data_IF_757948858481
#
_entry.id   IF_757948858481
#
_cell.length_a   1.000
_cell.length_b   1.000
_cell.length_c   1.000
_cell.angle_alpha   90.00
_cell.angle_beta   90.00
_cell.angle_gamma   90.00
#
_symmetry.space_group_name_H-M   'P 1'
#
loop_
_entity.id
_entity.type
_entity.pdbx_description
1 polymer ?
#
# COMPACT_ATOMS: atom_id res chain seq x y z
N UNK A 1 -2.80 -30.36 -4.56
CA UNK A 1 -1.87 -30.76 -3.60
C UNK A 1 -1.94 -30.22 -2.40
N UNK A 2 -1.44 -31.08 -1.45
CA UNK A 2 -1.93 -30.62 -0.05
C UNK A 2 -1.54 -29.27 -0.14
N UNK A 3 -2.00 -27.94 0.52
CA UNK A 3 -1.92 -26.85 0.86
C UNK A 3 0.07 -26.74 1.66
N UNK A 4 0.74 -25.82 0.88
CA UNK A 4 1.83 -26.05 1.47
C UNK A 4 1.82 -24.64 2.56
N UNK A 5 1.80 -25.80 4.16
CA UNK A 5 2.07 -24.64 5.21
C UNK A 5 3.09 -24.22 5.56
N UNK A 6 3.13 -22.81 5.97
CA UNK A 6 4.50 -21.86 6.04
C UNK A 6 4.53 -22.41 7.35
N UNK A 7 6.30 -22.13 7.79
CA UNK A 7 7.05 -22.26 8.82
C UNK A 7 6.50 -21.11 9.60
N UNK A 8 5.74 -21.28 10.80
CA UNK A 8 5.77 -20.07 11.94
C UNK A 8 6.29 -20.37 13.27
N UNK A 9 7.29 -20.03 13.90
CA UNK A 9 7.43 -20.60 15.26
C UNK A 9 6.58 -20.98 16.21
N UNK A 10 6.82 -22.22 16.73
CA UNK A 10 5.89 -22.45 17.93
C UNK A 10 5.55 -21.48 18.90
N UNK A 11 4.32 -21.69 19.33
CA UNK A 11 4.45 -20.61 20.81
C UNK A 11 2.85 -21.11 21.16
N UNK A 12 2.40 -21.06 22.29
CA UNK A 12 1.22 -21.26 22.90
C UNK A 12 0.88 -19.84 23.55
N UNK A 13 1.72 -18.90 23.28
CA UNK A 13 1.23 -16.92 23.72
C UNK A 13 0.42 -16.93 22.24
N UNK A 14 -0.37 -15.77 22.49
CA UNK A 14 -2.02 -15.20 21.84
C UNK A 14 -1.46 -14.42 21.96
N UNK A 15 -2.40 -13.38 21.09
CA UNK A 15 -2.98 -11.80 21.51
C UNK A 15 -4.30 -11.68 21.20
N UNK A 16 -5.05 -11.07 21.66
CA UNK A 16 -6.76 -11.00 20.90
C UNK A 16 -6.69 -9.38 19.78
N UNK A 17 -7.15 -9.92 18.45
CA UNK A 17 -7.11 -8.83 17.19
C UNK A 17 -8.55 -8.06 17.45
N UNK A 18 -8.95 -7.28 17.46
CA UNK A 18 -9.89 -6.38 17.07
C UNK A 18 -10.04 -6.11 15.89
N UNK A 19 -10.50 -5.55 14.49
CA UNK A 19 -10.94 -5.31 13.86
C UNK A 19 -11.45 -3.59 13.65
N UNK A 20 -10.94 -2.79 13.81
CA UNK A 20 -11.55 -1.43 13.67
C UNK A 20 -12.35 -1.00 12.72
N UNK A 21 -13.29 -0.73 11.78
CA UNK A 21 -13.83 0.32 11.00
C UNK A 21 -13.88 1.45 11.66
N UNK A 22 -12.77 2.60 10.78
CA UNK A 22 -12.21 3.85 10.78
C UNK A 22 -12.82 4.52 10.64
N UNK A 23 -14.39 3.48 9.93
CA UNK A 23 -15.10 4.89 9.20
C UNK A 23 -14.37 5.56 8.18
N UNK A 24 -13.45 5.31 7.75
CA UNK A 24 -12.48 5.83 6.43
C UNK A 24 -12.93 5.05 5.17
N UNK A 25 -13.57 6.12 3.74
CA UNK A 25 -13.96 6.31 2.58
C UNK A 25 -13.01 6.70 1.74
N UNK A 26 -12.57 6.46 0.87
CA UNK A 26 -12.76 6.93 -0.19
C UNK A 26 -12.98 6.17 -1.71
N UNK A 27 -13.71 7.83 -1.92
CA UNK A 27 -14.73 6.75 -3.25
C UNK A 27 -13.98 7.40 -4.74
N UNK A 28 -14.06 6.62 -5.49
CA UNK A 28 -13.25 6.93 -6.91
C UNK A 28 -12.30 7.09 -6.84
N UNK A 29 -11.35 6.72 -6.34
CA UNK A 29 -9.92 6.95 -6.40
C UNK A 29 -8.88 5.83 -7.66
N UNK A 30 -8.60 6.98 -8.23
CA UNK A 30 -7.94 6.73 -9.96
C UNK A 30 -7.03 4.99 -9.98
N UNK A 31 -7.12 4.23 -10.43
CA UNK A 31 -6.48 2.81 -10.49
C UNK A 31 -6.20 2.45 -12.30
N UNK A 32 -6.30 3.46 -12.99
CA UNK A 32 -6.21 3.30 -14.58
C UNK A 32 -4.93 2.60 -14.57
N UNK A 33 -3.93 3.47 -13.59
CA UNK A 33 -2.33 2.77 -14.16
C UNK A 33 -1.73 2.61 -12.97
N UNK A 34 -2.09 2.16 -11.78
CA UNK A 34 -1.94 1.08 -10.82
C UNK A 34 -2.04 -0.26 -10.60
N UNK A 35 -2.38 -0.91 -11.75
CA UNK A 35 -2.72 -2.29 -12.06
C UNK A 35 -2.07 -2.91 -13.23
N UNK A 36 -1.10 -4.08 -13.37
CA UNK A 36 -0.44 -4.37 -15.04
C UNK A 36 -1.00 -6.10 -14.64
N UNK A 37 -1.39 -6.86 -15.95
CA UNK A 37 -2.00 -6.15 -16.72
C UNK A 37 -3.34 -5.20 -16.49
N UNK A 38 -3.56 -4.38 -17.59
CA UNK A 38 -4.74 -3.47 -17.18
C UNK A 38 -5.89 -4.48 -17.38
N UNK A 39 -6.71 -4.20 -16.33
CA UNK A 39 -7.85 -4.70 -15.83
C UNK A 39 -9.29 -4.06 -17.15
N UNK A 40 -10.12 -4.07 -17.88
CA UNK A 40 -10.84 -3.47 -18.84
C UNK A 40 -12.06 -3.08 -17.97
N UNK A 41 -11.99 -1.44 -17.98
CA UNK A 41 -12.98 -1.14 -16.85
C UNK A 41 -12.79 -0.96 -15.96
N UNK A 42 -11.68 -1.41 -15.08
CA UNK A 42 -11.29 -1.00 -13.63
C UNK A 42 -10.80 0.16 -13.96
N UNK A 43 -10.98 1.73 -13.89
CA UNK A 43 -10.37 2.59 -13.82
C UNK A 43 -10.44 3.11 -12.49
N UNK A 44 -11.41 2.99 -11.54
CA UNK A 44 -11.33 3.98 -9.91
C UNK A 44 -11.89 2.46 -9.18
N UNK A 45 -11.39 2.68 -8.42
CA UNK A 45 -12.11 1.79 -6.51
C UNK A 45 -12.07 2.44 -5.78
N UNK A 46 -12.70 1.93 -4.76
CA UNK A 46 -13.17 2.39 -3.71
C UNK A 46 -12.61 1.76 -2.60
N UNK A 47 -12.19 2.76 -1.83
CA UNK A 47 -10.88 1.99 -0.47
C UNK A 47 -11.96 2.48 0.41
N UNK A 48 -11.79 1.09 1.44
CA UNK A 48 -11.72 1.36 2.82
C UNK A 48 -10.88 1.39 3.88
N UNK A 49 -10.32 1.56 4.73
CA UNK A 49 -9.29 1.77 5.90
C UNK A 49 -9.41 0.69 6.93
N UNK A 50 -9.17 -0.08 7.77
CA UNK A 50 -9.05 -1.13 8.58
C UNK A 50 -7.67 -0.62 9.81
N UNK A 51 -7.95 -0.36 11.12
CA UNK A 51 -7.12 -0.38 12.32
C UNK A 51 -7.49 -1.48 12.97
N UNK A 52 -5.60 -2.08 13.27
CA UNK A 52 -6.16 -3.52 14.15
C UNK A 52 -5.69 -3.20 15.31
N UNK A 53 -6.58 -3.28 16.44
CA UNK A 53 -6.31 -3.22 18.11
C UNK A 53 -5.77 -4.52 18.43
N UNK A 54 -4.25 -4.95 18.88
CA UNK A 54 -4.19 -5.71 19.27
C UNK A 54 -3.86 -5.93 20.82
N UNK A 55 -4.41 -6.75 21.57
CA UNK A 55 -4.44 -7.12 23.27
C UNK A 55 -3.52 -7.98 23.62
N UNK A 56 -2.57 -8.03 24.17
CA UNK A 56 -1.97 -8.86 24.53
C UNK A 56 -2.08 -8.52 26.52
N UNK A 57 -2.22 -9.38 27.03
CA UNK A 57 -2.58 -9.40 28.73
C UNK A 57 -3.08 -8.00 28.54
N UNK A 58 -2.85 -6.82 29.38
CA UNK A 58 -2.73 -5.58 29.52
C UNK A 58 -2.54 -4.79 28.93
N UNK A 59 -1.64 -5.26 27.81
CA UNK A 59 -1.01 -4.58 27.01
C UNK A 59 -2.02 -3.88 25.42
N UNK A 60 -1.87 -3.04 25.32
CA UNK A 60 -2.58 -2.52 23.75
C UNK A 60 -1.68 -1.96 23.07
N UNK A 61 -1.60 -2.13 21.36
CA UNK A 61 -0.93 -1.81 20.27
C UNK A 61 -2.17 -1.10 19.24
N UNK A 62 -2.18 -0.36 18.56
CA UNK A 62 -2.70 -0.20 17.53
C UNK A 62 -2.06 -0.03 16.24
N UNK A 63 -2.03 -1.50 14.99
CA UNK A 63 -1.86 -1.51 13.77
C UNK A 63 -2.66 -0.86 13.26
N UNK A 64 -2.34 0.39 12.29
CA UNK A 64 -2.53 1.26 11.21
C UNK A 64 -3.80 2.24 12.01
N UNK A 65 -4.03 3.40 11.58
CA UNK A 65 -5.07 4.93 12.33
C UNK A 65 -5.76 5.16 10.84
N UNK A 66 -5.73 4.50 10.39
CA UNK A 66 -7.12 5.23 8.85
C UNK A 66 -6.66 6.61 8.34
N UNK A 67 -7.99 7.38 8.00
CA UNK A 67 -8.16 8.49 7.78
C UNK A 67 -8.19 9.11 9.00
N UNK A 68 -7.24 10.38 8.82
CA UNK A 68 -8.02 11.44 9.95
C UNK A 68 -9.35 12.09 9.30
N UNK A 69 -9.93 12.50 10.63
CA UNK A 69 -11.22 12.48 9.74
C UNK A 69 -11.52 14.44 9.43
N UNK A 70 -10.74 14.75 9.61
CA UNK A 70 -10.52 16.63 9.02
C UNK A 70 -9.35 16.32 8.41
N UNK A 71 -9.55 15.45 7.04
CA UNK A 71 -8.07 14.81 6.40
C UNK A 71 -7.60 16.79 5.58
N UNK A 72 -8.42 18.03 5.06
CA UNK A 72 -8.40 19.30 4.85
C UNK A 72 -7.22 20.12 5.95
N UNK A 73 -7.31 18.89 7.06
CA UNK A 73 -5.95 19.39 8.21
C UNK A 73 -4.99 18.45 7.66
N UNK A 74 -4.61 17.83 6.84
CA UNK A 74 -3.22 17.67 6.04
C UNK A 74 -2.37 18.06 5.66
N UNK A 75 -1.15 17.67 5.14
CA UNK A 75 0.29 18.77 4.88
C UNK A 75 -0.96 19.27 3.74
N UNK A 76 -0.60 20.76 3.36
CA UNK A 76 -1.21 21.60 2.28
C UNK A 76 -1.20 20.65 0.84
N UNK A 77 0.09 20.09 0.24
CA UNK A 77 0.55 19.21 -1.02
C UNK A 77 -0.64 18.39 -0.97
N UNK A 78 -0.47 17.17 0.33
CA UNK A 78 -1.52 16.58 0.35
C UNK A 78 -2.85 16.75 -0.22
N UNK A 79 -3.50 17.65 0.57
CA UNK A 79 -5.07 18.26 0.28
C UNK A 79 -4.80 18.53 -1.13
N UNK A 80 -4.38 19.17 -1.56
CA UNK A 80 -4.40 19.92 -3.16
C UNK A 80 -4.24 18.57 -4.23
N UNK A 81 -3.47 17.48 -4.08
CA UNK A 81 -3.64 16.59 -4.77
C UNK A 81 -4.73 15.93 -4.30
N UNK A 82 -5.59 15.53 -3.45
CA UNK A 82 -6.75 14.82 -3.14
C UNK A 82 -7.92 15.63 -3.85
N UNK A 83 -7.90 16.87 -3.74
CA UNK A 83 -8.59 17.65 -4.54
C UNK A 83 -8.72 17.74 -5.69
N UNK A 84 -7.38 17.98 -6.77
CA UNK A 84 -7.10 17.37 -7.94
C UNK A 84 -7.42 15.80 -8.48
N UNK A 85 -7.32 14.70 -7.55
CA UNK A 85 -7.62 13.56 -8.16
C UNK A 85 -9.08 13.25 -8.18
N UNK A 86 -9.95 14.25 -7.57
CA UNK A 86 -11.48 14.11 -7.74
C UNK A 86 -12.12 12.77 -6.37
N UNK A 87 -10.76 12.32 -5.82
CA UNK A 87 -11.45 11.44 -5.18
C UNK A 87 -12.40 12.55 -3.90
N UNK A 88 -13.05 11.25 -3.18
CA UNK A 88 -14.06 11.86 -2.57
C UNK A 88 -14.36 11.02 -1.06
N UNK A 89 -13.38 11.88 -0.31
CA UNK A 89 -12.97 11.33 1.27
C UNK A 89 -14.37 11.43 1.95
N UNK A 90 -14.59 10.16 2.80
CA UNK A 90 -15.73 10.33 4.09
C UNK A 90 -15.02 9.76 5.13
N UNK A 91 -15.10 10.71 6.44
CA UNK A 91 -14.65 9.82 7.61
C UNK A 91 -16.03 10.32 8.57
N UNK A 92 -16.56 9.27 9.31
CA UNK A 92 -17.82 9.62 10.23
C UNK A 92 -17.13 10.20 11.85
N UNK A 93 -16.01 9.04 11.93
CA UNK A 93 -15.65 9.44 13.45
C UNK A 93 -14.25 9.22 13.26
N UNK A 94 -13.20 9.87 14.29
CA UNK A 94 -12.18 9.71 14.05
C UNK A 94 -11.71 8.47 15.17
N UNK A 95 -11.25 7.78 15.46
CA UNK A 95 -10.39 6.39 15.46
C UNK A 95 -10.53 6.29 17.17
N UNK A 96 -9.80 7.58 17.62
CA UNK A 96 -9.75 7.59 19.40
C UNK A 96 -10.85 7.72 19.84
N UNK A 97 -12.46 8.49 19.17
CA UNK A 97 -13.86 8.13 19.67
C UNK A 97 -14.49 6.77 19.51
N UNK A 98 -13.48 5.96 18.53
CA UNK A 98 -14.52 4.61 18.03
C UNK A 98 -13.94 3.93 19.57
N UNK A 99 -12.69 3.71 19.81
CA UNK A 99 -11.63 3.00 20.58
C UNK A 99 -12.61 3.03 21.81
N UNK A 100 -13.08 5.04 22.52
CA UNK A 100 -13.38 5.15 23.82
C UNK A 100 -15.03 4.72 23.48
N UNK A 101 -15.64 4.62 22.41
CA UNK A 101 -16.96 4.38 22.93
C UNK A 101 -17.35 2.83 22.72
N UNK A 102 -16.50 1.87 22.12
CA UNK A 102 -16.13 0.57 22.79
C UNK A 102 -15.47 0.19 23.75
N UNK A 103 -14.98 1.00 24.58
CA UNK A 103 -14.98 0.92 25.88
C UNK A 103 -13.91 1.04 26.61
N UNK A 104 -12.20 1.04 25.67
CA UNK A 104 -11.03 0.79 25.57
C UNK A 104 -11.05 2.36 26.22
N UNK A 105 -10.20 2.21 27.50
CA UNK A 105 -9.50 2.91 28.58
C UNK A 105 -7.95 3.28 27.22
N UNK A 106 -8.10 4.92 26.87
CA UNK A 106 -6.93 5.05 25.78
C UNK A 106 -5.67 5.01 26.93
N UNK A 107 -5.88 5.25 28.21
CA UNK A 107 -4.53 5.65 28.77
C UNK A 107 -3.63 4.30 28.80
N UNK A 108 -4.38 2.91 28.60
CA UNK A 108 -3.80 1.55 28.45
C UNK A 108 -3.20 1.61 27.16
N UNK A 109 -3.36 2.70 25.75
CA UNK A 109 -2.74 2.22 24.76
C UNK A 109 -1.23 2.59 25.03
N UNK A 110 -0.82 1.19 24.70
CA UNK A 110 1.21 1.25 24.64
C UNK A 110 1.78 2.45 23.37
N UNK A 111 0.86 1.81 22.06
CA UNK A 111 1.84 2.57 20.81
C UNK A 111 0.98 2.02 19.89
N UNK A 112 0.76 2.89 18.77
CA UNK A 112 0.32 3.39 17.92
C UNK A 112 1.18 2.56 16.41
N UNK A 113 1.77 2.07 15.40
CA UNK A 113 2.20 1.50 14.51
C UNK A 113 2.06 2.25 13.22
N UNK A 114 2.84 2.97 12.69
CA UNK A 114 3.04 3.58 11.36
C UNK A 114 3.02 2.64 10.67
N UNK A 115 2.64 1.61 9.76
CA UNK A 115 3.40 0.92 8.99
C UNK A 115 3.95 1.20 7.68
N UNK A 116 3.82 2.21 6.87
CA UNK A 116 5.01 2.66 5.82
C UNK A 116 4.84 4.44 5.64
N UNK A 117 5.88 4.31 4.81
CA UNK A 117 6.37 5.98 5.23
C UNK A 117 5.10 6.67 4.32
N UNK A 118 5.37 8.14 4.98
CA UNK A 118 4.00 9.01 4.74
C UNK A 118 4.34 9.63 3.29
N UNK A 119 4.66 9.30 2.03
CA UNK A 119 5.27 10.08 0.86
C UNK A 119 3.81 9.63 0.08
N UNK A 120 2.88 8.46 0.34
CA UNK A 120 1.87 8.78 -0.47
C UNK A 120 0.55 8.14 0.16
N UNK A 121 0.63 7.22 1.35
CA UNK A 121 -0.60 7.08 2.24
C UNK A 121 -0.73 7.60 3.80
N UNK A 122 -1.64 9.20 3.15
CA UNK A 122 -2.19 9.64 4.48
C UNK A 122 -3.90 8.81 4.97
N UNK A 123 -3.84 7.71 4.60
CA UNK A 123 -4.72 6.68 5.03
C UNK A 123 -4.34 5.86 5.84
N UNK A 124 -3.12 5.77 6.68
CA UNK A 124 -2.65 5.23 7.69
C UNK A 124 -2.52 5.99 8.92
N UNK A 125 -2.53 7.02 8.57
CA UNK A 125 -1.57 7.89 9.76
C UNK A 125 -2.46 8.21 10.72
N UNK A 126 -3.70 8.34 10.26
CA UNK A 126 -4.67 8.80 11.37
C UNK A 126 -4.68 10.04 11.86
N UNK A 127 -5.28 10.74 12.76
CA UNK A 127 -4.81 11.80 14.09
C UNK A 127 -4.42 11.59 15.23
N UNK A 128 -2.89 10.84 14.94
CA UNK A 128 -2.05 10.77 16.20
C UNK A 128 -2.04 11.52 17.49
N UNK A 129 -2.07 12.80 16.96
CA UNK A 129 -2.28 13.98 18.04
C UNK A 129 -3.57 13.86 18.82
N UNK A 130 -4.95 12.92 18.47
CA UNK A 130 -5.83 13.17 19.25
C UNK A 130 -5.91 11.79 20.43
N UNK A 131 -4.43 11.11 20.48
CA UNK A 131 -4.49 10.13 21.27
C UNK A 131 -3.58 10.71 22.52
N UNK A 132 -3.88 9.75 23.49
CA UNK A 132 -3.23 10.72 25.27
C UNK A 132 -1.56 10.47 24.88
N UNK A 133 -0.81 11.12 24.90
CA UNK A 133 0.48 11.75 24.91
C UNK A 133 1.34 10.43 24.98
N UNK A 134 0.85 9.48 26.11
CA UNK A 134 2.03 8.68 26.35
C UNK A 134 1.59 7.06 25.61
N UNK A 135 0.77 7.36 24.69
CA UNK A 135 0.83 6.68 23.17
C UNK A 135 2.13 6.69 22.69
N UNK A 136 2.64 5.94 22.32
CA UNK A 136 3.89 5.98 21.75
C UNK A 136 3.77 5.64 20.14
N UNK A 137 4.97 6.22 19.21
CA UNK A 137 4.53 5.59 18.08
C UNK A 137 5.83 4.92 17.55
N UNK A 138 5.34 3.40 16.67
CA UNK A 138 6.33 2.37 16.20
C UNK A 138 6.36 2.85 14.99
N UNK A 139 7.35 3.02 14.13
CA UNK A 139 7.94 2.96 12.86
C UNK A 139 8.48 1.86 12.21
N UNK A 140 8.74 1.55 11.16
CA UNK A 140 9.04 0.35 10.20
C UNK A 140 10.84 1.24 10.34
N UNK A 141 11.79 0.23 9.61
CA UNK A 141 12.65 0.32 9.43
C UNK A 141 13.31 1.60 8.82
N UNK A 142 14.15 2.47 8.83
CA UNK A 142 14.92 3.59 8.26
C UNK A 142 13.38 4.71 8.05
N UNK A 143 12.22 4.58 8.14
CA UNK A 143 11.03 6.18 8.33
C UNK A 143 11.54 6.89 9.17
N UNK A 144 12.16 6.95 10.43
CA UNK A 144 12.22 7.56 11.52
C UNK A 144 13.43 8.69 10.74
N UNK A 145 14.41 8.09 10.55
CA UNK A 145 15.63 8.75 10.06
C UNK A 145 15.25 9.78 8.62
N UNK A 146 14.61 8.95 7.74
CA UNK A 146 14.24 9.46 6.15
C UNK A 146 13.34 10.80 6.26
N UNK A 147 12.36 10.62 7.30
CA UNK A 147 11.28 11.58 7.19
C UNK A 147 11.23 12.55 8.32
N UNK A 148 11.61 12.51 9.40
CA UNK A 148 11.89 13.59 10.55
C UNK A 148 12.29 14.69 10.15
N UNK A 149 12.53 15.70 10.50
CA UNK A 149 11.68 16.60 11.57
C UNK A 149 9.89 16.68 10.02
N UNK A 150 8.47 16.98 10.34
CA UNK A 150 7.50 17.22 9.92
C UNK A 150 7.16 18.37 9.34
N UNK A 151 6.24 18.56 8.60
CA UNK A 151 6.18 19.55 8.29
C UNK A 151 5.95 20.74 8.97
N UNK A 152 5.61 21.86 9.60
CA UNK A 152 6.50 23.04 8.36
C UNK A 152 8.08 23.42 8.43
N UNK A 153 8.51 22.68 9.73
CA UNK A 153 10.17 22.85 9.64
C UNK A 153 10.98 22.08 8.48
N UNK A 154 10.40 20.93 7.93
CA UNK A 154 10.74 20.90 6.42
C UNK A 154 9.60 20.89 5.06
N UNK A 155 9.44 21.70 4.32
CA UNK A 155 8.38 22.50 3.26
C UNK A 155 8.12 21.19 2.36
N UNK A 156 9.22 20.24 2.82
CA UNK A 156 8.56 18.91 1.31
C UNK A 156 8.01 17.69 2.40
N UNK A 157 8.22 17.92 4.01
CA UNK A 157 7.65 16.98 4.73
C UNK A 157 6.16 16.10 4.40
N UNK A 158 6.26 15.26 4.67
CA UNK A 158 4.86 14.25 4.59
C UNK A 158 3.69 14.20 5.42
N UNK A 159 4.26 14.83 6.68
CA UNK A 159 3.11 14.53 8.07
C UNK A 159 3.17 15.83 8.35
N UNK A 160 2.68 16.74 9.60
CA UNK A 160 2.71 17.27 10.20
C UNK A 160 3.36 17.48 11.31
N UNK A 161 4.72 18.22 11.93
CA UNK A 161 4.70 17.50 12.92
C UNK A 161 4.34 17.39 14.21
N UNK A 162 3.37 18.98 14.33
CA UNK A 162 2.14 18.41 15.44
C UNK A 162 1.53 17.14 15.40
N UNK A 163 1.48 16.43 14.42
CA UNK A 163 0.72 14.63 14.78
C UNK A 163 1.79 14.27 15.28
N UNK A 164 2.89 14.05 15.75
CA UNK A 164 4.00 13.41 16.77
C UNK A 164 4.09 14.32 17.74
N UNK A 165 3.85 15.55 18.40
CA UNK A 165 4.36 16.29 18.75
C UNK A 165 4.83 16.03 20.33
N UNK A 166 5.80 15.63 21.34
CA UNK A 166 5.53 15.43 22.21
C UNK A 166 5.29 13.80 22.68
N UNK A 167 5.66 13.19 21.76
CA UNK A 167 5.43 11.88 21.76
C UNK A 167 7.02 11.19 21.35
N UNK A 168 7.43 9.81 21.72
CA UNK A 168 8.49 9.13 22.02
C UNK A 168 8.02 8.25 20.70
N UNK A 169 9.16 8.41 19.42
CA UNK A 169 9.49 7.71 18.53
C UNK A 169 10.79 6.92 18.85
N UNK A 170 9.68 5.57 17.69
CA UNK A 170 10.63 4.20 18.19
C UNK A 170 10.62 3.97 16.55
N UNK A 171 12.05 4.30 15.49
CA UNK A 171 12.01 3.22 14.84
C UNK A 171 12.48 1.73 14.95
N UNK A 172 12.14 0.75 14.41
CA UNK A 172 12.22 -0.58 14.37
C UNK A 172 14.18 -0.75 13.54
N UNK A 173 14.40 -1.11 14.02
CA UNK A 173 15.70 -1.37 13.26
C UNK A 173 15.58 -2.11 12.46
N UNK A 174 16.55 -2.31 11.37
CA UNK A 174 16.29 -3.33 10.16
C UNK A 174 16.89 -4.89 10.77
N UNK A 175 17.96 -4.26 11.34
CA UNK A 175 18.99 -5.89 11.98
C UNK A 175 17.72 -6.25 13.68
N UNK A 176 16.76 -5.99 13.75
CA UNK A 176 15.74 -6.46 14.81
C UNK A 176 14.82 -7.97 14.08
N UNK A 177 15.05 -7.41 12.43
CA UNK A 177 13.73 -8.83 11.65
C UNK A 177 14.80 -9.70 11.68
N UNK A 178 14.60 -10.89 12.83
CA UNK A 178 15.61 -12.07 12.34
C UNK A 178 15.56 -13.56 12.22
N UNK A 179 13.93 -13.44 12.52
CA UNK A 179 12.55 -14.43 11.87
C UNK A 179 12.36 -14.69 10.38
N UNK A 180 12.79 -15.81 9.74
CA UNK A 180 11.96 -15.68 8.61
C UNK A 180 10.34 -16.58 9.00
N UNK A 181 9.25 -16.02 8.41
CA UNK A 181 8.15 -16.39 8.45
C UNK A 181 7.42 -16.36 7.01
N UNK A 182 7.63 -17.29 6.83
CA UNK A 182 6.65 -17.01 5.25
C UNK A 182 7.64 -16.54 3.87
N UNK A 183 9.09 -16.23 3.80
CA UNK A 183 9.49 -15.62 2.84
C UNK A 183 10.07 -13.83 3.36
N UNK A 184 8.96 -13.65 4.96
CA UNK A 184 9.30 -12.80 5.56
C UNK A 184 10.06 -12.28 6.56
N UNK A 185 10.98 -11.15 6.47
CA UNK A 185 11.85 -11.16 7.66
C UNK A 185 10.67 -10.90 8.73
N UNK A 186 11.21 -11.50 9.99
CA UNK A 186 9.94 -10.92 11.10
C UNK A 186 11.07 -10.46 12.24
N UNK A 187 10.29 -9.26 13.28
CA UNK A 187 10.33 -9.45 14.55
C UNK A 187 8.94 -9.41 15.32
N UNK A 188 9.60 -10.52 16.62
CA UNK A 188 8.75 -10.33 17.33
C UNK A 188 8.41 -9.05 18.50
N UNK A 189 7.40 -8.64 18.53
CA UNK A 189 6.92 -7.32 18.86
C UNK A 189 7.30 -7.42 20.77
N UNK A 190 6.08 -8.74 20.95
CA UNK A 190 6.23 -9.29 22.60
C UNK A 190 7.59 -10.10 23.07
N UNK A 191 8.04 -10.82 22.24
CA UNK A 191 9.11 -11.65 22.38
C UNK A 191 8.95 -12.88 23.13
N UNK A 192 7.39 -13.31 22.66
CA UNK A 192 6.85 -14.80 23.43
C UNK A 192 6.25 -15.01 22.03
N UNK A 193 6.00 -14.83 20.84
CA UNK A 193 5.61 -15.46 19.68
C UNK A 193 4.19 -14.79 19.28
N UNK A 194 3.48 -14.37 19.85
CA UNK A 194 2.32 -14.11 19.65
C UNK A 194 1.62 -12.75 18.79
N UNK A 195 2.60 -11.90 18.34
CA UNK A 195 2.61 -10.69 17.10
C UNK A 195 3.86 -10.42 16.93
N UNK A 196 3.99 -11.00 15.30
CA UNK A 196 5.37 -10.49 14.78
C UNK A 196 4.85 -9.04 13.80
N UNK A 197 6.19 -8.07 13.66
CA UNK A 197 6.22 -7.45 12.34
C UNK A 197 6.80 -8.00 11.64
N UNK A 198 6.57 -7.46 10.22
CA UNK A 198 7.21 -8.44 9.00
C UNK A 198 7.64 -7.41 8.30
N UNK A 199 9.03 -7.23 7.94
CA UNK A 199 9.42 -6.40 7.02
C UNK A 199 9.33 -6.80 5.52
N UNK A 200 8.11 -6.20 5.09
CA UNK A 200 7.53 -6.12 4.00
C UNK A 200 7.83 -4.93 2.30
N UNK A 201 9.17 -4.96 2.03
CA UNK A 201 9.24 -4.12 1.47
C UNK A 201 8.92 -4.06 0.26
N UNK A 202 9.15 -2.61 -1.00
CA UNK A 202 8.66 -2.86 -1.97
C UNK A 202 7.59 -1.68 -2.24
N UNK A 203 6.53 -1.57 -1.38
CA UNK A 203 5.50 -0.73 -1.42
C UNK A 203 5.98 1.03 -0.91
N UNK A 204 6.64 0.75 0.09
CA UNK A 204 7.20 2.09 0.53
C UNK A 204 8.39 1.69 1.43
N UNK A 205 9.45 2.60 1.86
CA UNK A 205 10.12 2.19 3.32
C UNK A 205 9.17 2.21 4.07
N UNK A 206 9.92 1.34 5.02
CA UNK A 206 9.86 0.77 6.17
C UNK A 206 8.18 0.21 6.39
N UNK A 207 7.67 -0.15 5.36
CA UNK A 207 6.58 -1.13 5.20
C UNK A 207 6.65 -2.25 5.75
N UNK A 208 5.38 -2.23 6.84
CA UNK A 208 5.20 -3.41 7.89
C UNK A 208 4.18 -4.32 7.48
N UNK A 209 4.36 -5.44 7.49
CA UNK A 209 3.03 -6.34 7.58
C UNK A 209 2.80 -6.82 8.99
N UNK A 210 2.00 -7.04 9.52
CA UNK A 210 2.09 -7.70 11.12
C UNK A 210 1.28 -9.27 10.83
N UNK A 211 1.64 -10.43 11.63
CA UNK A 211 1.01 -11.53 12.09
C UNK A 211 0.52 -11.73 13.76
N UNK A 212 -0.51 -11.87 13.89
CA UNK A 212 -1.25 -11.98 15.25
C UNK A 212 -1.26 -13.35 15.17
N UNK A 213 -1.02 -14.06 16.06
CA UNK A 213 -1.64 -15.57 16.70
C UNK A 213 -2.44 -15.50 17.49
N UNK A 214 -4.12 -15.65 17.16
CA UNK A 214 -5.10 -15.85 17.80
C UNK A 214 -5.45 -16.97 18.50
N UNK A 215 -4.97 -18.08 18.35
CA UNK A 215 -5.31 -19.10 18.62
C UNK A 215 -3.68 -19.88 18.88
N UNK A 216 -3.34 -20.90 20.10
CA UNK A 216 -2.16 -21.37 20.16
C UNK A 216 -2.98 -23.07 19.70
N UNK A 217 -3.64 -23.90 19.80
CA UNK A 217 -4.32 -24.92 19.53
C UNK A 217 -6.40 -25.60 19.13
N UNK A 218 -6.30 -25.37 18.11
CA UNK A 218 -5.06 -25.68 16.57
C UNK A 218 -4.58 -24.08 16.42
N UNK A 219 -3.67 -23.90 15.76
CA UNK A 219 -2.83 -22.40 15.09
C UNK A 219 -3.59 -21.92 14.43
N UNK A 220 -4.17 -20.40 14.83
CA UNK A 220 -4.86 -19.66 13.82
C UNK A 220 -4.00 -18.30 13.98
N UNK A 221 -3.96 -17.80 12.81
CA UNK A 221 -3.33 -16.52 12.51
C UNK A 221 -3.80 -15.87 12.04
N UNK A 222 -3.70 -13.94 12.11
CA UNK A 222 -4.37 -12.99 11.30
C UNK A 222 -3.35 -12.32 10.58
N UNK A 223 -2.68 -12.25 9.49
CA UNK A 223 -1.89 -11.49 8.97
C UNK A 223 -2.89 -10.11 8.16
N UNK A 224 -2.20 -9.16 8.89
CA UNK A 224 -2.35 -7.87 8.33
C UNK A 224 -1.55 -7.57 7.36
N UNK A 225 -1.85 -7.72 5.99
CA UNK A 225 -1.08 -7.01 4.58
C UNK A 225 -0.58 -6.00 4.77
N UNK A 226 -1.39 -4.96 5.02
CA UNK A 226 -1.20 -3.86 5.33
C UNK A 226 -1.66 -3.31 3.40
N UNK A 227 -0.93 -2.43 2.86
CA UNK A 227 -0.51 -1.71 1.37
C UNK A 227 0.48 -2.76 0.59
N UNK A 228 0.62 -4.43 1.31
CA UNK A 228 1.44 -5.18 0.44
C UNK A 228 0.53 -4.90 -1.12
N UNK A 229 -1.13 -5.29 -0.80
CA UNK A 229 -2.07 -5.45 -1.99
C UNK A 229 -3.41 -4.60 -1.35
N UNK A 230 -3.69 -3.97 -2.16
CA UNK A 230 -5.31 -3.07 -2.30
C UNK A 230 -6.50 -4.33 -3.11
N UNK A 231 -6.12 -4.92 -3.80
CA UNK A 231 -6.96 -5.41 -3.97
C UNK A 231 -7.22 -7.10 -4.25
N UNK A 232 -7.95 -8.02 -3.52
CA UNK A 232 -7.82 -9.27 -3.66
C UNK A 232 -7.17 -10.05 -5.31
N UNK A 233 -7.47 -9.50 -5.88
CA UNK A 233 -7.30 -9.48 -7.54
C UNK A 233 -5.37 -9.68 -7.94
N UNK A 234 -4.66 -8.50 -6.57
CA UNK A 234 -3.32 -9.31 -7.14
C UNK A 234 -2.56 -9.86 -6.60
N UNK A 235 -3.02 -10.68 -5.56
CA UNK A 235 -2.66 -12.30 -5.20
C UNK A 235 -3.42 -13.25 -5.40
N UNK A 236 -4.79 -13.29 -5.77
CA UNK A 236 -5.70 -13.96 -6.31
C UNK A 236 -6.23 -14.29 -7.33
N UNK A 237 -6.24 -15.47 -8.44
CA UNK A 237 -5.62 -16.88 -7.83
C UNK A 237 -4.17 -17.13 -7.67
N UNK A 238 -3.38 -18.07 -6.88
CA UNK A 238 -2.17 -18.30 -7.36
C UNK A 238 -2.31 -19.90 -7.43
N UNK A 239 -0.72 -20.28 -7.59
CA UNK A 239 -0.44 -21.72 -7.92
C UNK A 239 -0.56 -22.16 -6.53
N UNK A 240 -0.66 -22.00 -5.22
CA UNK A 240 -0.61 -22.66 -4.41
C UNK A 240 -2.16 -22.40 -3.67
N UNK A 241 -3.12 -21.47 -4.43
CA UNK A 241 -4.51 -21.74 -4.20
C UNK A 241 -5.20 -21.13 -5.42
N UNK A 242 -5.49 -22.66 -6.10
CA UNK A 242 -5.97 -22.02 -7.77
C UNK A 242 -7.45 -21.86 -7.88
N UNK A 243 -8.01 -21.28 -8.66
CA UNK A 243 -9.23 -20.94 -8.76
C UNK A 243 -10.29 -22.61 -8.79
N UNK A 244 -11.48 -22.64 -7.30
CA UNK A 244 -11.64 -23.84 -7.92
C UNK A 244 -12.44 -23.83 -8.65
N UNK A 245 -13.49 -24.94 -8.92
CA UNK A 245 -14.22 -25.57 -10.57
C UNK A 245 -15.55 -24.34 -10.27
N UNK A 246 -15.85 -24.65 -9.36
CA UNK A 246 -16.90 -23.59 -9.02
C UNK A 246 -16.68 -23.12 -8.04
N UNK A 247 -17.20 -21.09 -7.86
CA UNK A 247 -17.02 -19.93 -6.78
C UNK A 247 -18.39 -20.11 -6.29
N UNK A 248 -18.56 -20.17 -5.05
CA UNK A 248 -19.42 -19.60 -4.41
C UNK A 248 -19.21 -18.16 -3.72
N UNK A 249 -19.62 -17.24 -4.49
CA UNK A 249 -19.42 -15.72 -3.84
C UNK A 249 -20.59 -14.93 -3.74
N UNK A 250 -20.95 -14.46 -2.90
CA UNK A 250 -22.34 -13.17 -3.01
C UNK A 250 -22.04 -12.23 -4.42
N UNK A 251 -22.81 -11.81 -5.20
CA UNK A 251 -23.03 -10.82 -6.23
C UNK A 251 -22.16 -11.86 -7.94
N UNK A 252 -21.56 -12.72 -7.21
CA UNK A 252 -21.25 -13.65 -8.64
C UNK A 252 -22.91 -14.30 -9.12
N UNK A 253 -22.62 -14.06 -10.59
CA UNK A 253 -23.58 -14.49 -11.50
C UNK A 253 -22.61 -15.48 -12.56
N UNK A 254 -23.50 -16.93 -13.05
CA UNK A 254 -24.14 -17.81 -12.08
C UNK A 254 -23.77 -18.14 -10.95
N UNK A 255 -24.48 -18.54 -10.17
CA UNK A 255 -23.55 -18.49 -8.65
C UNK A 255 -24.76 -20.32 -7.82
N UNK A 256 -23.52 -21.25 -7.98
CA UNK A 256 -21.84 -20.87 -7.75
C UNK A 256 -21.25 -20.92 -9.01
N UNK A 257 -20.42 -19.72 -9.73
CA UNK A 257 -19.81 -19.50 -10.64
C UNK A 257 -18.76 -20.32 -11.17
N UNK A 258 -19.15 -21.19 -12.94
CA UNK A 258 -17.75 -22.17 -12.80
C UNK A 258 -16.86 -21.20 -13.51
N UNK A 259 -15.24 -21.93 -12.82
CA UNK A 259 -14.20 -21.49 -13.18
C UNK A 259 -14.01 -20.46 -14.89
N UNK A 260 -14.58 -21.49 -15.68
CA UNK A 260 -14.75 -20.98 -17.08
C UNK A 260 -15.31 -19.89 -17.36
N UNK A 261 -16.21 -19.59 -16.49
CA UNK A 261 -16.76 -18.50 -16.97
C UNK A 261 -16.02 -17.23 -16.25
N UNK A 262 -15.06 -17.47 -15.11
CA UNK A 262 -14.61 -16.77 -14.26
C UNK A 262 -12.82 -16.08 -15.20
N UNK A 263 -12.81 -17.05 -15.89
CA UNK A 263 -11.15 -17.13 -16.94
C UNK A 263 -11.83 -16.00 -17.70
N UNK A 264 -12.94 -16.13 -18.61
CA UNK A 264 -13.03 -15.24 -19.77
C UNK A 264 -13.01 -14.37 -19.46
N UNK A 265 -13.22 -13.51 -17.88
CA UNK A 265 -12.50 -11.99 -17.81
C UNK A 265 -11.05 -11.80 -17.20
N UNK A 266 -10.71 -13.01 -17.32
CA UNK A 266 -8.70 -13.25 -16.45
C UNK A 266 -8.05 -12.83 -17.19
N UNK A 267 -7.20 -11.82 -17.29
CA UNK A 267 -6.08 -11.03 -17.98
C UNK A 267 -5.46 -11.57 -18.83
N UNK A 268 -4.92 -12.85 -17.84
CA UNK A 268 -4.16 -13.83 -18.51
C UNK A 268 -4.75 -15.04 -19.07
N UNK A 269 -5.79 -15.27 -18.72
CA UNK A 269 -6.57 -16.49 -19.19
C UNK A 269 -6.13 -18.31 -18.24
N UNK A 270 -5.92 -17.42 -16.68
CA UNK A 270 -5.20 -18.32 -16.18
C UNK A 270 -6.13 -18.76 -14.32
N UNK A 271 -5.75 -20.05 -14.36
CA UNK A 271 -6.83 -20.50 -12.89
C UNK A 271 -5.81 -20.53 -11.77
N UNK A 272 -4.35 -20.08 -12.02
CA UNK A 272 -3.12 -20.16 -10.88
C UNK A 272 -2.46 -19.14 -11.37
N UNK A 273 -2.87 -17.76 -11.42
CA UNK A 273 -2.45 -16.88 -11.55
C UNK A 273 -3.29 -15.36 -11.58
N UNK A 274 -2.69 -14.10 -10.39
CA UNK A 274 -3.10 -13.05 -10.38
C UNK A 274 -4.15 -12.22 -11.22
N UNK A 275 -5.58 -11.68 -11.45
CA UNK A 275 -5.81 -10.77 -11.84
C UNK A 275 -5.52 -9.91 -12.48
N UNK A 276 -5.04 -9.22 -11.53
CA UNK A 276 -4.01 -7.73 -11.56
C UNK A 276 -2.46 -8.47 -11.41
N UNK A 277 -1.66 -6.95 -11.38
CA UNK A 277 -0.40 -7.05 -10.98
C UNK A 277 -0.14 -5.42 -10.67
N UNK A 278 1.10 -5.40 -10.19
CA UNK A 278 1.42 -3.76 -9.89
C UNK A 278 2.40 -3.08 -11.26
N UNK A 279 2.15 -1.91 -11.73
CA UNK A 279 2.58 -0.87 -12.62
C UNK A 279 3.80 -0.68 -11.52
N UNK A 280 4.68 -0.52 -12.38
CA UNK A 280 5.97 -0.05 -11.97
C UNK A 280 6.37 1.32 -11.24
N UNK A 281 4.85 2.42 -11.87
CA UNK A 281 4.70 3.50 -11.10
C UNK A 281 4.60 3.70 -9.57
N UNK A 282 3.81 2.56 -9.20
CA UNK A 282 3.12 2.35 -8.19
C UNK A 282 3.87 2.17 -7.00
N UNK A 283 4.60 0.95 -6.92
CA UNK A 283 5.35 0.70 -5.62
C UNK A 283 6.79 1.58 -5.88
N UNK A 284 7.22 1.82 -4.59
CA UNK A 284 8.68 2.57 -4.51
C UNK A 284 9.88 1.51 -5.11
N UNK A 285 9.78 -0.11 -5.04
CA UNK A 285 10.44 -1.13 -5.48
C UNK A 285 9.42 -1.62 -5.78
N UNK A 286 9.06 -1.89 -7.77
CA UNK A 286 8.55 -3.31 -7.99
C UNK A 286 9.08 -4.57 -7.61
N UNK A 287 9.82 -4.79 -7.79
CA UNK A 287 10.82 -6.04 -7.39
C UNK A 287 10.42 -6.70 -5.67
N UNK A 288 10.85 -5.82 -4.83
CA UNK A 288 10.60 -6.09 -4.00
C UNK A 288 8.81 -6.45 -3.42
N UNK A 289 8.17 -5.86 -3.96
CA UNK A 289 6.91 -5.68 -3.77
C UNK A 289 6.17 -7.10 -4.78
N UNK A 290 7.01 -7.09 -5.84
CA UNK A 290 6.21 -8.17 -6.07
C UNK A 290 6.45 -9.93 -5.32
N UNK A 291 8.04 -9.96 -4.81
CA UNK A 291 8.26 -10.45 -3.71
C UNK A 291 7.41 -11.00 -2.31
N UNK A 292 7.19 -9.75 -1.73
CA UNK A 292 6.38 -9.46 -0.92
C UNK A 292 4.82 -10.13 -1.18
N UNK A 293 4.34 -9.65 -2.47
CA UNK A 293 3.00 -10.42 -2.54
C UNK A 293 3.20 -11.83 -3.07
N UNK A 294 4.75 -12.38 -3.39
CA UNK A 294 4.89 -13.57 -3.71
C UNK A 294 4.86 -14.85 -1.81
N UNK A 295 4.73 -13.72 -0.98
CA UNK A 295 4.89 -14.14 0.09
C UNK A 295 3.48 -14.03 0.48
N UNK A 296 2.73 -13.61 0.47
CA UNK A 296 1.13 -12.88 1.02
C UNK A 296 0.58 -14.28 0.42
N UNK A 297 0.93 -14.95 -1.10
CA UNK A 297 -0.12 -15.85 -2.01
C UNK A 297 0.34 -17.10 -0.71
N UNK A 298 1.27 -17.59 -0.51
CA UNK A 298 1.99 -18.59 0.43
C UNK A 298 0.80 -18.54 1.62
N UNK A 299 0.75 -17.23 2.85
CA UNK A 299 0.21 -16.91 3.62
C UNK A 299 -1.15 -17.30 3.16
N UNK A 300 -2.12 -16.90 2.30
CA UNK A 300 -2.92 -16.93 1.76
C UNK A 300 -3.57 -18.47 1.64
N UNK A 301 -2.77 -18.83 0.82
CA UNK A 301 -3.15 -20.86 1.09
C UNK A 301 -3.25 -21.70 2.12
N UNK A 302 -2.24 -21.31 3.21
CA UNK A 302 -2.16 -22.07 4.53
C UNK A 302 -3.68 -21.83 5.18
N UNK A 303 -4.30 -22.88 5.41
CA UNK A 303 -5.80 -22.25 5.92
C UNK A 303 -6.14 -22.22 7.53
N UNK A 304 -4.58 -22.14 8.20
CA UNK A 304 -4.52 -21.16 9.74
C UNK A 304 -4.23 -19.73 9.77
N UNK A 305 -3.98 -19.34 8.28
CA UNK A 305 -3.82 -17.84 8.37
C UNK A 305 -4.90 -17.02 7.61
N UNK A 306 -5.53 -15.85 7.98
CA UNK A 306 -6.51 -15.22 7.63
C UNK A 306 -6.33 -14.09 6.63
N UNK A 307 -5.90 -13.43 5.93
CA UNK A 307 -5.45 -12.31 5.25
C UNK A 307 -5.83 -11.36 4.83
N UNK A 308 -5.95 -9.91 5.52
CA UNK A 308 -6.73 -8.99 5.63
C UNK A 308 -5.76 -7.80 5.02
N UNK A 309 -5.73 -6.92 4.08
CA UNK A 309 -5.26 -6.26 3.70
C UNK A 309 -6.07 -4.83 3.86
N UNK A 310 -5.34 -3.61 3.33
CA UNK A 310 -5.96 -2.48 4.10
C UNK A 310 -6.95 -1.40 3.83
N UNK A 311 -7.11 -2.02 2.17
CA UNK A 311 -8.72 -1.94 1.80
C UNK A 311 -9.38 -2.96 1.17
N UNK A 312 -9.23 -3.83 1.68
CA UNK A 312 -10.47 -5.01 1.02
C UNK A 312 -11.92 -4.61 1.59
N UNK A 313 -12.33 -3.69 0.37
CA UNK A 313 -13.99 -3.44 0.51
C UNK A 313 -14.36 -4.61 0.46
N UNK A 314 -14.33 -5.94 -0.23
CA UNK A 314 -14.85 -7.21 -0.94
C UNK A 314 -15.17 -7.99 0.14
N UNK A 315 -14.78 -7.70 1.40
CA UNK A 315 -14.92 -8.83 2.84
C UNK A 315 -15.65 -7.93 3.82
N UNK A 316 -15.92 -6.38 3.70
CA UNK A 316 -16.37 -5.50 4.41
C UNK A 316 -17.37 -6.46 5.20
N UNK A 317 -18.68 -6.62 4.60
CA UNK A 317 -19.65 -7.45 5.25
C UNK A 317 -19.71 -8.81 5.41
N UNK A 318 -18.46 -9.55 5.61
CA UNK A 318 -18.39 -10.50 6.08
C UNK A 318 -17.26 -10.58 7.22
N UNK A 319 -16.46 -9.24 7.55
CA UNK A 319 -15.70 -8.97 9.22
C UNK A 319 -16.93 -8.30 10.38
N UNK A 320 -16.52 -8.93 11.56
CA UNK A 320 -16.84 -8.27 12.19
C UNK A 320 -15.89 -7.05 13.28
N UNK A 321 -16.43 -6.36 13.63
CA UNK A 321 -15.65 -4.41 14.15
C UNK A 321 -15.95 -5.08 15.51
N UNK A 322 -14.73 -3.97 16.12
CA UNK A 322 -14.62 -3.44 17.85
C UNK A 322 -15.82 -2.75 18.08
N UNK A 323 -16.57 -3.43 19.49
CA UNK A 323 -15.81 -4.37 20.24
C UNK A 323 -16.00 -5.28 20.37
N UNK A 324 -15.79 -6.06 19.06
CA UNK A 324 -16.11 -7.59 18.90
C UNK A 324 -14.39 -8.20 18.71
N UNK A 325 -13.67 -9.07 18.69
CA UNK A 325 -12.84 -9.30 18.40
C UNK A 325 -13.22 -10.55 17.52
N UNK A 326 -11.76 -10.27 16.37
CA UNK A 326 -12.10 -11.30 15.41
C UNK A 326 -11.37 -12.81 15.55
N UNK A 327 -10.83 -13.35 16.94
CA UNK A 327 -9.96 -14.37 17.20
C UNK A 327 -10.33 -15.55 16.74
N UNK A 328 -12.06 -15.52 16.75
CA UNK A 328 -12.71 -16.93 16.05
C UNK A 328 -13.08 -16.22 15.11
N UNK A 329 -12.29 -15.88 13.75
CA UNK A 329 -12.22 -15.84 12.48
C UNK A 329 -12.56 -17.72 11.47
N UNK A 330 -12.03 -17.82 12.33
CA UNK A 330 -11.92 -19.48 11.32
C UNK A 330 -12.91 -20.49 11.53
N UNK A 331 -13.50 -20.37 12.87
CA UNK A 331 -14.80 -20.71 13.59
C UNK A 331 -15.97 -20.13 12.61
N UNK A 332 -15.97 -18.65 12.26
CA UNK A 332 -17.41 -17.84 11.80
C UNK A 332 -17.29 -17.90 10.41
N UNK A 333 -16.04 -18.75 9.86
CA UNK A 333 -15.83 -19.46 8.21
C UNK A 333 -15.31 -17.63 7.29
N UNK A 334 -15.06 -17.06 8.06
CA UNK A 334 -14.66 -15.80 7.14
C UNK A 334 -13.55 -15.97 6.03
N UNK A 335 -12.84 -16.47 6.57
CA UNK A 335 -11.78 -16.87 5.17
C UNK A 335 -12.15 -18.04 4.07
N UNK A 336 -13.31 -18.96 4.00
CA UNK A 336 -13.95 -19.44 3.14
C UNK A 336 -14.66 -18.66 2.35
N UNK A 337 -15.83 -17.80 2.96
CA UNK A 337 -16.98 -16.58 2.24
C UNK A 337 -15.96 -15.40 2.14
N UNK A 338 -15.07 -15.04 2.28
CA UNK A 338 -14.41 -13.68 2.14
C UNK A 338 -13.23 -14.04 0.81
N UNK A 339 -12.80 -15.45 0.78
CA UNK A 339 -11.89 -15.19 -0.33
C UNK A 339 -11.76 -14.78 -1.60
N UNK A 340 -13.16 -15.30 -2.11
CA UNK A 340 -13.46 -14.98 -3.74
C UNK A 340 -14.30 -13.96 -4.25
N UNK A 341 -14.86 -13.02 -2.83
CA UNK A 341 -15.64 -12.10 -2.82
C UNK A 341 -15.48 -10.98 -4.01
N UNK A 342 -13.64 -10.83 -3.79
CA UNK A 342 -13.81 -9.46 -4.87
C UNK A 342 -13.71 -10.07 -6.62
N UNK A 343 -13.75 -11.52 -6.78
CA UNK A 343 -14.49 -11.52 -8.20
C UNK A 343 -15.35 -11.27 -8.54
N UNK A 344 -16.91 -11.04 -7.62
CA UNK A 344 -17.95 -10.56 -7.90
C UNK A 344 -18.11 -8.66 -8.52
N UNK A 345 -17.06 -8.10 -7.91
CA UNK A 345 -17.19 -6.74 -8.25
C UNK A 345 -16.01 -6.81 -9.98
N UNK A 346 -14.87 -7.70 -9.97
CA UNK A 346 -14.32 -8.12 -11.35
C UNK A 346 -15.11 -8.27 -12.57
N UNK A 347 -16.03 -9.65 -11.91
CA UNK A 347 -17.53 -9.78 -12.86
C UNK A 347 -18.07 -8.92 -13.66
N UNK A 348 -18.89 -7.71 -12.50
CA UNK A 348 -19.48 -6.72 -12.67
C UNK A 348 -18.61 -5.33 -13.83
N UNK A 349 -17.51 -5.20 -13.27
CA UNK A 349 -16.56 -4.72 -14.26
C UNK A 349 -16.43 -4.95 -15.69
N UNK A 350 -16.14 -6.37 -15.95
CA UNK A 350 -15.83 -7.08 -16.90
C UNK A 350 -17.41 -7.26 -17.95
N UNK A 351 -18.95 -7.30 -17.07
CA UNK A 351 -19.57 -7.20 -18.15
C UNK A 351 -20.08 -5.81 -18.48
N UNK A 352 -19.69 -4.58 -17.34
CA UNK A 352 -19.91 -3.11 -17.84
C UNK A 352 -19.13 -2.94 -19.01
N UNK A 353 -17.95 -2.88 -19.47
CA UNK A 353 -16.60 -2.92 -19.84
C UNK A 353 -17.16 -3.73 -21.56
N UNK A 354 -17.56 -4.67 -21.39
CA UNK A 354 -18.56 -5.86 -22.82
C UNK A 354 -19.80 -5.10 -23.18
N UNK A 355 -20.63 -4.26 -21.95
CA UNK A 355 -22.01 -3.96 -22.45
C UNK A 355 -21.51 -2.77 -23.44
N UNK A 356 -20.70 -1.82 -23.13
CA UNK A 356 -20.21 -0.55 -23.96
C UNK A 356 -20.13 -1.06 -25.29
N UNK A 357 -20.50 -0.25 -26.07
CA UNK A 357 -20.72 -0.40 -27.53
C UNK A 357 -19.84 0.35 -27.71
N UNK A 358 -18.55 -0.36 -28.55
CA UNK A 358 -17.40 -0.35 -29.17
C UNK A 358 -18.09 0.94 -30.32
N UNK A 359 -17.66 2.12 -29.32
CA UNK A 359 -17.65 3.19 -30.30
C UNK A 359 -16.70 3.38 -31.51
N UNK A 360 -17.32 2.94 -32.71
CA UNK A 360 -16.56 2.39 -34.02
C UNK A 360 -15.56 3.53 -34.01
N UNK A 361 -14.02 3.32 -34.46
CA UNK A 361 -13.48 4.27 -34.52
C UNK A 361 -13.58 4.45 -35.90
N UNK A 362 -14.46 5.47 -36.01
CA UNK A 362 -13.93 6.46 -37.19
C UNK A 362 -12.81 6.53 -37.96
N UNK A 363 -12.27 5.84 -38.66
CA UNK A 363 -11.26 6.05 -39.89
C UNK A 363 -11.62 7.65 -40.18
N UNK A 364 -10.78 8.45 -39.57
CA UNK A 364 -11.06 9.66 -40.70
C UNK A 364 -11.22 9.78 -42.38
N UNK A 365 -12.23 10.13 -42.30
CA UNK A 365 -13.00 10.07 -44.11
C UNK A 365 -11.13 10.83 -44.83
N UNK A 366 -10.51 10.09 -45.32
CA UNK A 366 -9.60 10.33 -46.02
C UNK A 366 -10.85 10.84 -47.41
N UNK A 367 -10.57 12.66 -47.65
CA UNK A 367 -11.25 12.84 -48.83
C UNK A 367 -10.72 12.27 -50.22
N UNK A 368 -11.96 11.98 -50.73
CA UNK A 368 -12.18 11.24 -52.66
C UNK A 368 -11.58 12.60 -53.31
N UNK A 369 -10.39 12.49 -53.97
CA UNK A 369 -10.38 13.15 -55.32
C UNK A 369 -10.03 15.09 -54.98
N UNK A 370 -8.81 15.29 -55.48
CA UNK A 370 -7.99 16.08 -55.95
C UNK A 370 -6.85 15.64 -57.10
N UNK A 371 -7.46 15.58 -58.39
CA UNK A 371 -6.73 14.76 -59.27
C UNK A 371 -6.25 16.11 -59.17
N UNK A 372 -4.98 16.05 -60.04
CA UNK A 372 -4.06 16.88 -61.32
C UNK A 372 -2.50 17.43 -60.49
N UNK A 373 -1.01 16.63 -61.10
CA UNK A 373 -0.05 17.66 -61.55
C UNK A 373 0.38 18.25 -60.49
N UNK A 374 1.64 17.47 -60.21
CA UNK A 374 3.09 17.45 -59.44
C UNK A 374 4.05 16.67 -59.87
N UNK A 375 5.23 16.65 -60.73
CA UNK A 375 5.97 15.83 -60.62
C UNK A 375 6.99 15.22 -59.44
N UNK A 376 7.57 14.18 -59.60
CA UNK A 376 8.12 13.39 -58.98
C UNK A 376 9.45 13.93 -59.34
N UNK A 377 9.89 14.85 -58.83
CA UNK A 377 11.73 15.50 -58.09
C UNK A 377 11.43 16.91 -57.81
N UNK A 378 10.71 16.62 -56.88
CA UNK A 378 10.74 17.98 -55.66
C UNK A 378 10.58 17.25 -54.49
N UNK A 379 10.55 16.07 -54.13
CA UNK A 379 10.58 15.52 -52.92
C UNK A 379 12.22 15.30 -52.10
N UNK A 380 13.18 15.71 -52.92
CA UNK A 380 14.58 15.07 -52.53
C UNK A 380 15.14 16.16 -52.71
N UNK A 381 14.70 17.47 -51.92
CA UNK A 381 15.97 18.47 -51.24
C UNK A 381 15.15 19.39 -49.91
N UNK A 382 14.80 18.45 -49.06
CA UNK A 382 14.09 19.62 -47.82
C UNK A 382 14.23 18.68 -46.72
N UNK A 383 14.95 17.84 -46.58
CA UNK A 383 14.90 17.00 -45.04
C UNK A 383 16.69 17.63 -44.38
N UNK A 384 16.72 18.62 -44.09
CA UNK A 384 17.87 19.57 -43.92
C UNK A 384 16.77 20.97 -43.45
N UNK A 385 17.15 20.87 -41.93
CA UNK A 385 16.25 22.14 -41.31
C UNK A 385 15.01 22.33 -41.03
N UNK A 386 14.99 21.25 -39.48
CA UNK A 386 13.96 21.55 -38.83
C UNK A 386 14.54 21.13 -37.22
N UNK A 387 15.30 21.30 -36.98
CA UNK A 387 15.81 21.38 -35.67
C UNK A 387 15.46 22.62 -34.96
N UNK A 388 13.85 22.47 -34.15
CA UNK A 388 13.68 23.22 -33.56
C UNK A 388 12.38 23.30 -32.88
N UNK A 389 12.02 22.02 -32.38
CA UNK A 389 10.60 21.54 -31.26
C UNK A 389 11.47 20.26 -30.34
N UNK A 390 12.32 20.52 -29.68
CA UNK A 390 13.27 19.51 -29.04
C UNK A 390 13.68 19.92 -27.83
N UNK A 391 12.96 21.11 -27.72
CA UNK A 391 13.65 21.70 -26.27
C UNK A 391 12.09 22.54 -25.42
N UNK A 392 11.76 21.79 -24.53
CA UNK A 392 10.98 22.32 -23.41
C UNK A 392 10.40 20.77 -22.81
N UNK A 393 11.28 19.85 -22.58
CA UNK A 393 10.82 18.37 -21.69
C UNK A 393 12.17 18.05 -20.91
N UNK A 394 13.24 18.97 -20.60
CA UNK A 394 14.53 18.81 -19.29
C UNK A 394 14.34 19.43 -18.25
N UNK A 395 13.63 20.55 -17.64
CA UNK A 395 13.38 21.27 -16.87
C UNK A 395 12.18 20.43 -15.52
N UNK A 396 11.38 19.51 -15.95
CA UNK A 396 10.49 19.05 -14.92
C UNK A 396 10.68 17.83 -14.58
N UNK A 397 11.74 17.21 -14.58
CA UNK A 397 12.44 15.93 -14.41
C UNK A 397 13.40 16.16 -13.18
N UNK A 398 13.60 16.86 -12.54
CA UNK A 398 14.93 16.88 -11.38
C UNK A 398 15.26 15.71 -11.02
N UNK A 399 16.45 15.21 -11.40
CA UNK A 399 17.58 14.03 -10.72
C UNK A 399 16.99 13.43 -9.18
N UNK A 400 16.78 12.51 -9.05
CA UNK A 400 16.97 11.49 -8.22
C UNK A 400 17.45 10.71 -8.49
N UNK A 401 18.52 9.89 -9.60
CA UNK A 401 19.21 8.74 -9.86
C UNK A 401 19.86 8.45 -8.61
N UNK A 402 19.68 7.81 -7.50
CA UNK A 402 20.63 7.14 -6.37
C UNK A 402 21.03 5.63 -7.11
N UNK A 403 22.08 5.69 -7.33
CA UNK A 403 22.81 4.09 -7.19
C UNK A 403 23.19 3.76 -5.72
N UNK A 404 22.23 2.71 -5.51
CA UNK A 404 22.69 2.28 -4.19
C UNK A 404 23.81 0.81 -4.59
N UNK A 405 25.24 1.18 -3.92
CA UNK A 405 26.12 0.39 -4.13
C UNK A 405 26.16 -0.21 -2.57
N UNK A 406 26.16 -1.16 -2.70
CA UNK A 406 26.37 -2.55 -2.13
C UNK A 406 27.75 -2.60 -1.02
N UNK A 407 27.50 -3.34 0.20
CA UNK A 407 28.34 -3.11 1.47
C UNK A 407 29.79 -3.31 0.95
N UNK A 408 29.87 -4.50 0.26
CA UNK A 408 31.01 -5.35 -0.27
C UNK A 408 32.66 -5.02 -0.44
N UNK A 409 32.65 -3.32 -0.79
CA UNK A 409 34.15 -2.44 -1.27
C UNK A 409 35.11 -1.58 -0.05
N UNK A 410 34.74 -1.81 1.06
CA UNK A 410 35.61 -1.34 1.99
C UNK A 410 37.32 -2.24 2.17
N UNK A 411 37.98 -2.49 1.32
CA UNK A 411 39.38 -2.81 1.78
C UNK A 411 40.31 -2.02 0.28
N UNK A 412 41.31 -1.27 1.00
CA UNK A 412 42.44 -0.66 0.23
C UNK A 412 42.03 0.38 -0.47
N UNK A 413 42.05 1.60 0.29
CA UNK A 413 43.06 2.61 -0.58
C UNK A 413 43.86 3.78 0.54
N UNK A 414 44.58 3.09 1.59
CA UNK A 414 45.67 4.37 2.10
C UNK A 414 46.43 4.78 0.23
N UNK A 415 46.30 6.08 0.63
CA UNK A 415 48.08 6.67 0.67
C UNK A 415 47.36 8.29 0.13
N UNK A 416 48.10 9.13 1.21
CA UNK A 416 48.68 10.62 1.13
C UNK A 416 47.36 11.91 1.24
N UNK A 417 47.30 12.69 1.50
CA UNK A 417 47.09 13.68 1.91
C UNK A 417 48.37 14.72 1.85
N UNK A 418 48.11 16.15 1.04
CA UNK A 418 49.24 16.85 1.93
C UNK A 418 48.24 18.52 2.37
N UNK A 419 48.99 19.26 2.99
CA UNK A 419 48.14 20.40 3.92
C UNK A 419 47.90 21.03 3.52
N UNK A 420 46.88 22.14 4.46
CA UNK A 420 46.24 23.19 3.89
C UNK A 420 47.12 24.38 4.20
N UNK A 421 46.49 25.60 3.11
CA UNK A 421 47.10 27.03 3.89
C UNK A 421 45.23 27.54 3.67
N UNK A 422 45.37 28.80 4.49
CA UNK A 422 44.34 29.96 4.98
C UNK A 422 43.75 30.53 3.92
N UNK A 423 42.02 30.96 4.23
CA UNK A 423 41.39 32.03 3.35
C UNK A 423 41.95 33.34 3.69
N UNK A 424 41.29 34.15 2.74
CA UNK A 424 41.74 35.88 3.17
C UNK A 424 40.04 36.30 2.66
N UNK A 425 39.89 37.55 3.25
CA UNK A 425 38.66 37.69 4.06
C UNK A 425 37.42 38.75 2.91
N UNK A 426 36.22 38.27 3.51
CA UNK A 426 35.49 39.08 2.56
C UNK A 426 35.14 40.98 2.66
N UNK A 427 34.40 41.64 2.04
CA UNK A 427 34.39 42.75 1.73
C UNK A 427 33.05 43.17 1.91
N UNK A 428 32.92 43.94 3.73
CA UNK A 428 31.43 44.65 3.94
C UNK A 428 30.76 45.61 2.40
N UNK A 429 29.64 45.64 2.07
CA UNK A 429 29.68 47.06 1.65
C UNK A 429 27.51 46.97 2.11
N UNK A 430 27.29 47.69 2.97
CA UNK A 430 26.11 48.29 3.30
C UNK A 430 25.04 49.14 2.02
N UNK A 431 23.78 48.91 1.40
CA UNK A 431 22.57 49.96 1.67
C UNK A 431 21.71 49.40 1.31
N UNK A 432 20.32 49.74 2.43
CA UNK A 432 19.01 50.14 1.86
C UNK A 432 18.15 48.88 1.26
N UNK A 433 17.20 49.09 2.55
CA UNK A 433 15.94 49.32 2.41
C UNK A 433 14.58 49.49 0.89
N UNK A 434 13.38 48.97 0.84
CA UNK A 434 12.62 49.43 0.50
C UNK A 434 11.61 48.60 -0.10
N UNK A 435 10.28 47.98 1.05
CA UNK A 435 9.15 47.55 0.61
C UNK A 435 9.20 45.53 1.01
#
# INVERSE_FOLDING_TARGET
>A
MAPREITIPFSESTVSVSIVDTTSWAYKVDCADLFRPKFPGLNTFDLCSYAFLITHTDRHVLFDLGIKKNWEELIPSTVARLKESGTIIQVEKELVDILSDGGLDLGKLDAAIWRQAFHIHWDHTGNLASFPPNTDLVVGPGIKDRFMPGWPKVPDAHFRETDVAGRKITGIEADSFKIDIGGLRAHDYFGDGSFYLLDAPGHALGHLNALARTSANPPTFILMAADSVHLGGEFRPSEALPLPNFVDAPGLNPSPCPAEELVKFHPRNSKILPYLGLDPCFPEHLEDAERTIKSIEAFDADDRVMVIFAHDVSIHGTLSYYPETADSWKEQGWKSSGRWVFLSDLQRIAREASCKPKLWSTKPDLPRDLSNNISVDEAIMSLQTNESLLYNWENAAGRAQFTYRSPDDTQKLKTSLPKRAPHPPLPLHRFLSGF
#
